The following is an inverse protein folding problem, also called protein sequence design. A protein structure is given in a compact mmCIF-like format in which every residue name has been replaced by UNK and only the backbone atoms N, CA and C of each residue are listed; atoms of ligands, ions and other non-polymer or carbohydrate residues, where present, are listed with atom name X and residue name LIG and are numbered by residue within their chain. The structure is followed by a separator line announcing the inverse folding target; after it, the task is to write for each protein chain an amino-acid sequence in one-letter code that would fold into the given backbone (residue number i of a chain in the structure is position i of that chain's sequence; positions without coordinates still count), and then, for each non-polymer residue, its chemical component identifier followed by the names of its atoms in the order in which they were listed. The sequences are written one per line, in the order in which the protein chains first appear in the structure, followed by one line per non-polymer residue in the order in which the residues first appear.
data_IF_482072960569
#
_entry.id   IF_482072960569
#
_cell.length_a   1.000
_cell.length_b   1.000
_cell.length_c   1.000
_cell.angle_alpha   90.00
_cell.angle_beta   90.00
_cell.angle_gamma   90.00
#
_symmetry.space_group_name_H-M   'P 1'
#
loop_
_entity.id
_entity.type
_entity.pdbx_description
1 polymer ?
#
# COMPACT_ATOMS: atom_id res chain seq x y z
N UNK A 1 41.65 -0.64 42.88
CA UNK A 1 42.04 0.72 41.83
C UNK A 1 41.22 0.49 40.31
N UNK A 2 40.38 1.33 39.98
CA UNK A 2 39.33 0.70 38.81
C UNK A 2 39.85 1.02 37.51
N UNK A 3 40.09 0.20 36.32
CA UNK A 3 40.30 0.17 34.68
C UNK A 3 39.21 -0.43 34.04
N UNK A 4 38.02 0.23 33.79
CA UNK A 4 37.08 -0.64 32.69
C UNK A 4 36.89 0.38 31.53
N UNK A 5 38.11 0.00 30.69
CA UNK A 5 38.28 0.92 29.39
C UNK A 5 38.07 -0.04 28.07
N UNK A 6 38.51 -1.08 28.40
CA UNK A 6 38.68 -1.81 27.29
C UNK A 6 37.11 -2.82 26.65
N UNK A 7 35.94 -2.48 27.29
CA UNK A 7 34.49 -3.04 27.05
C UNK A 7 34.09 -1.60 26.21
N UNK A 8 34.30 -0.35 26.30
CA UNK A 8 33.53 0.47 25.95
C UNK A 8 33.77 1.28 24.61
N UNK A 9 35.08 0.44 24.20
CA UNK A 9 35.21 0.70 22.62
C UNK A 9 34.66 -0.26 21.91
N UNK A 10 33.89 -1.43 21.90
CA UNK A 10 33.25 -2.60 21.09
C UNK A 10 32.03 -1.89 20.69
N UNK A 11 31.19 -1.36 21.80
CA UNK A 11 30.17 -1.07 21.76
C UNK A 11 29.83 0.13 21.31
N UNK A 12 30.77 1.34 20.87
CA UNK A 12 30.85 2.58 19.96
C UNK A 12 31.09 1.98 18.52
N UNK A 13 31.68 1.09 18.49
CA UNK A 13 31.67 0.67 16.58
C UNK A 13 30.31 0.18 16.33
N UNK A 14 29.91 -0.32 17.02
CA UNK A 14 28.49 -1.00 16.37
C UNK A 14 27.49 -0.14 16.21
N UNK A 15 27.44 1.02 16.62
CA UNK A 15 26.19 1.97 17.11
C UNK A 15 26.72 2.78 15.19
N UNK A 16 28.05 3.04 14.96
CA UNK A 16 28.09 3.87 14.01
C UNK A 16 27.72 3.19 12.22
N UNK A 17 27.83 2.00 12.76
CA UNK A 17 27.21 0.85 11.50
C UNK A 17 25.80 1.46 10.93
N UNK A 18 24.80 1.61 12.16
CA UNK A 18 23.56 1.61 11.49
C UNK A 18 23.19 2.52 11.01
N UNK A 19 23.67 4.22 10.73
CA UNK A 19 23.28 5.31 9.98
C UNK A 19 22.62 4.46 8.65
N UNK A 20 21.09 4.87 8.25
CA UNK A 20 20.83 4.09 7.17
C UNK A 20 21.15 5.25 6.09
N UNK A 21 21.55 4.58 4.46
CA UNK A 21 22.18 5.69 4.18
C UNK A 21 20.89 6.94 3.48
N UNK A 22 20.91 8.11 3.97
CA UNK A 22 20.36 9.19 3.68
C UNK A 22 20.26 9.39 2.29
N UNK A 23 19.16 9.17 1.68
CA UNK A 23 18.40 10.12 0.74
C UNK A 23 19.08 10.29 -0.62
N UNK A 24 19.75 9.39 -1.45
CA UNK A 24 20.07 9.50 -2.80
C UNK A 24 19.20 9.39 -3.84
N UNK A 25 18.74 10.92 -4.35
CA UNK A 25 17.53 9.87 -5.47
C UNK A 25 18.18 8.28 -6.38
N UNK A 26 16.79 7.76 -5.74
CA UNK A 26 17.31 6.18 -6.27
C UNK A 26 16.73 6.29 -8.08
N UNK A 27 18.02 6.21 -8.39
CA UNK A 27 17.24 5.81 -9.80
C UNK A 27 17.32 4.55 -10.53
N UNK A 28 16.70 3.94 -11.12
CA UNK A 28 16.72 3.11 -12.00
C UNK A 28 17.88 3.38 -13.12
N UNK A 29 18.33 1.42 -13.35
CA UNK A 29 19.11 0.93 -14.04
C UNK A 29 19.02 2.00 -15.38
N UNK A 30 17.64 2.18 -15.65
CA UNK A 30 17.53 3.32 -17.35
C UNK A 30 18.02 4.80 -17.17
N UNK A 31 18.28 5.45 -15.78
CA UNK A 31 18.33 6.72 -15.52
C UNK A 31 17.05 7.38 -15.49
N UNK A 32 16.17 6.62 -15.02
CA UNK A 32 14.63 7.60 -14.56
C UNK A 32 14.72 7.37 -13.21
N UNK A 33 13.92 8.45 -12.65
CA UNK A 33 13.81 8.58 -11.35
C UNK A 33 12.87 7.73 -10.77
N UNK A 34 13.26 6.76 -9.33
CA UNK A 34 12.46 6.03 -8.95
C UNK A 34 10.96 6.04 -8.75
N UNK A 35 10.66 7.21 -8.27
CA UNK A 35 9.40 7.84 -7.63
C UNK A 35 9.03 8.05 -8.75
N UNK A 36 8.95 8.62 -9.33
CA UNK A 36 8.20 8.91 -10.49
C UNK A 36 7.39 7.67 -11.47
N UNK A 37 8.72 6.60 -11.39
CA UNK A 37 8.27 5.19 -12.25
C UNK A 37 7.09 4.30 -11.11
N UNK A 38 7.13 4.47 -9.99
CA UNK A 38 6.11 4.12 -8.91
C UNK A 38 5.02 4.94 -9.07
N UNK A 39 5.17 6.45 -8.57
CA UNK A 39 3.92 7.41 -9.18
C UNK A 39 2.97 6.64 -10.05
N UNK A 40 3.55 6.60 -11.45
CA UNK A 40 3.29 6.12 -12.25
C UNK A 40 2.24 5.28 -12.53
N UNK A 41 3.46 4.09 -12.04
CA UNK A 41 2.71 2.65 -11.69
C UNK A 41 1.25 2.93 -10.00
N UNK A 42 1.82 3.20 -10.00
CA UNK A 42 0.70 2.81 -8.68
C UNK A 42 -1.04 4.11 -8.98
N UNK A 43 -0.65 5.27 -10.04
CA UNK A 43 -1.88 5.72 -10.72
C UNK A 43 -2.42 4.74 -11.58
N UNK A 44 -1.93 4.76 -12.62
CA UNK A 44 -2.44 3.30 -13.60
C UNK A 44 -3.25 2.11 -12.79
N UNK A 45 -2.70 1.77 -11.67
CA UNK A 45 -3.54 0.43 -11.06
C UNK A 45 -4.61 1.32 -10.16
N UNK A 46 -4.40 2.68 -9.55
CA UNK A 46 -5.73 3.06 -9.51
C UNK A 46 -6.43 3.36 -10.25
N UNK A 47 -6.63 3.75 -11.54
CA UNK A 47 -7.56 3.78 -12.18
C UNK A 47 -8.30 1.82 -12.75
N UNK A 48 -7.20 0.94 -12.32
CA UNK A 48 -7.84 -0.37 -12.71
C UNK A 48 -8.78 -0.77 -11.50
N UNK A 49 -8.21 -0.18 -9.91
CA UNK A 49 -9.03 -0.55 -8.90
C UNK A 49 -10.45 -0.06 -9.25
N UNK A 50 -10.46 0.82 -9.81
CA UNK A 50 -11.75 1.89 -10.07
C UNK A 50 -12.41 1.33 -10.84
N UNK A 51 -12.13 0.83 -11.64
CA UNK A 51 -13.23 0.38 -13.17
C UNK A 51 -13.45 -0.97 -12.09
N UNK A 52 -12.50 -1.79 -11.54
CA UNK A 52 -13.41 -2.82 -10.94
C UNK A 52 -14.30 -2.46 -9.80
N UNK A 53 -14.30 -1.52 -9.30
CA UNK A 53 -14.93 -0.92 -8.61
C UNK A 53 -16.57 -0.63 -8.55
N UNK A 54 -16.60 0.49 -10.04
CA UNK A 54 -17.64 0.39 -10.91
C UNK A 54 -18.06 -0.63 -11.18
N UNK A 55 -17.82 -1.98 -11.44
CA UNK A 55 -18.34 -3.20 -12.01
C UNK A 55 -19.07 -3.86 -11.15
N UNK A 56 -18.16 -3.50 -9.79
CA UNK A 56 -19.01 -4.61 -8.65
C UNK A 56 -19.93 -3.51 -7.95
N UNK A 57 -19.97 -2.75 -8.13
CA UNK A 57 -20.86 -1.78 -7.44
C UNK A 57 -22.33 -2.12 -8.45
N UNK A 58 -22.03 -2.21 -9.82
CA UNK A 58 -23.51 -2.36 -10.55
C UNK A 58 -23.99 -3.71 -10.24
N UNK A 59 -23.05 -4.78 -9.78
CA UNK A 59 -23.42 -6.13 -9.91
C UNK A 59 -23.91 -6.39 -8.42
N UNK A 60 -23.66 -5.35 -7.18
CA UNK A 60 -24.20 -5.09 -5.83
C UNK A 60 -25.34 -4.42 -6.21
N UNK A 61 -25.79 -3.47 -7.07
CA UNK A 61 -26.94 -3.09 -6.71
C UNK A 61 -27.94 -4.36 -8.19
N UNK A 62 -27.64 -4.50 -9.05
CA UNK A 62 -28.34 -5.78 -9.53
C UNK A 62 -28.74 -6.97 -8.69
N UNK A 63 -27.42 -7.46 -7.72
CA UNK A 63 -27.89 -8.93 -6.82
C UNK A 63 -29.19 -7.93 -5.67
N UNK A 64 -28.80 -6.55 -5.49
CA UNK A 64 -30.36 -6.51 -4.52
C UNK A 64 -31.48 -5.37 -5.08
N UNK A 65 -31.22 -5.22 -6.35
CA UNK A 65 -32.83 -5.49 -7.09
C UNK A 65 -33.45 -6.79 -6.94
N UNK A 66 -32.82 -7.67 -7.51
CA UNK A 66 -32.95 -9.38 -7.59
C UNK A 66 -33.84 -9.77 -6.30
N UNK A 67 -32.86 -9.49 -5.44
CA UNK A 67 -33.25 -10.08 -4.12
C UNK A 67 -34.30 -9.36 -3.11
N UNK A 68 -35.71 -9.65 -2.88
CA UNK A 68 -36.50 -8.71 -2.14
C UNK A 68 -35.89 -8.62 -0.70
N UNK A 69 -36.70 -7.45 -0.20
CA UNK A 69 -35.95 -7.06 1.32
C UNK A 69 -35.26 -8.17 2.18
N UNK A 70 -35.49 -9.44 2.52
CA UNK A 70 -35.29 -10.21 3.37
C UNK A 70 -34.15 -11.36 2.92
N UNK A 71 -33.64 -10.89 1.62
CA UNK A 71 -32.63 -12.12 1.24
C UNK A 71 -31.62 -11.69 1.05
N UNK A 72 -31.11 -11.11 1.87
CA UNK A 72 -29.23 -10.70 1.88
C UNK A 72 -28.33 -11.82 1.39
N UNK A 73 -28.22 -11.91 0.29
CA UNK A 73 -27.33 -13.39 -0.21
C UNK A 73 -25.96 -12.92 0.40
N UNK A 74 -25.20 -14.10 0.43
CA UNK A 74 -23.59 -14.24 0.90
C UNK A 74 -22.84 -13.32 -0.14
N UNK A 75 -23.43 -13.84 -1.54
CA UNK A 75 -23.17 -13.17 -2.48
C UNK A 75 -22.75 -11.20 -2.73
N UNK A 76 -24.13 -10.98 -2.19
CA UNK A 76 -24.13 -9.18 -1.81
C UNK A 76 -23.01 -8.55 -0.93
N UNK A 77 -23.40 -9.68 0.19
CA UNK A 77 -21.85 -9.65 1.08
C UNK A 77 -20.12 -9.62 0.94
N UNK A 78 -20.30 -10.34 -0.13
CA UNK A 78 -19.13 -10.66 -0.68
C UNK A 78 -18.52 -9.45 -1.34
N UNK A 79 -19.71 -9.19 -2.02
CA UNK A 79 -19.44 -7.94 -3.26
C UNK A 79 -19.27 -6.89 -2.16
N UNK A 80 -19.51 -6.58 -1.51
CA UNK A 80 -19.72 -5.39 -0.71
C UNK A 80 -18.47 -5.34 0.23
N UNK A 81 -18.13 -6.55 0.62
CA UNK A 81 -16.15 -6.43 1.29
C UNK A 81 -15.20 -6.36 0.24
N UNK A 82 -15.15 -7.04 -0.89
CA UNK A 82 -14.51 -6.44 -2.03
C UNK A 82 -14.60 -5.35 -2.37
N UNK A 83 -15.93 -4.20 -2.47
CA UNK A 83 -15.20 -3.08 -2.66
C UNK A 83 -14.67 -2.26 -1.72
N UNK A 84 -14.88 -2.27 -0.72
CA UNK A 84 -14.09 -2.17 0.46
C UNK A 84 -12.76 -1.95 0.76
N UNK A 85 -12.54 -3.29 -0.04
CA UNK A 85 -10.90 -3.80 0.02
C UNK A 85 -10.45 -3.07 -1.26
N UNK A 86 -10.98 -2.70 -2.23
CA UNK A 86 -10.65 -1.97 -3.48
C UNK A 86 -10.31 -0.65 -3.12
N UNK A 87 -11.35 0.37 -2.15
CA UNK A 87 -12.01 1.64 -1.95
C UNK A 87 -10.40 2.09 -1.13
N UNK A 88 -10.02 1.08 -0.44
CA UNK A 88 -9.15 1.11 0.82
C UNK A 88 -7.75 1.47 0.42
N UNK A 89 -7.63 0.46 -1.03
CA UNK A 89 -5.75 0.47 -1.94
C UNK A 89 -5.85 1.69 -2.87
N UNK A 90 -6.65 2.12 -3.32
CA UNK A 90 -6.87 3.53 -4.01
C UNK A 90 -7.12 4.39 -3.34
N UNK A 91 -7.36 4.24 -1.68
CA UNK A 91 -7.16 5.60 -0.83
C UNK A 91 -5.77 5.55 -0.43
N UNK A 92 -4.91 4.50 -0.35
CA UNK A 92 -3.72 4.58 0.34
C UNK A 92 -2.95 4.34 -0.62
N UNK A 93 -2.50 4.35 -1.82
CA UNK A 93 -1.62 4.62 -3.23
C UNK A 93 -2.35 6.13 -2.99
N UNK A 94 -3.39 7.14 -3.03
CA UNK A 94 -3.40 8.39 -3.32
C UNK A 94 -3.26 8.88 -1.61
N UNK A 95 -2.84 8.23 -0.63
CA UNK A 95 -2.26 9.22 0.38
C UNK A 95 -0.76 9.01 0.36
N UNK A 96 -0.18 8.09 -0.82
CA UNK A 96 1.48 8.01 -0.71
C UNK A 96 2.32 9.19 -0.99
N UNK A 97 1.28 10.25 -1.63
CA UNK A 97 1.51 11.34 -2.39
C UNK A 97 0.39 12.89 -1.89
#
# INVERSE_FOLDING_TARGET
MTRPDFLAALIAGLLAAQTPPEGGPRRLPDGRSQDEAILKADWEKSIEDAAELVKLAEQLKSELERNEHHVLSVSSIRIAERIEELARRIRRRLRRF
#
